data_IF_172050173440
#
_entry.id   IF_172050173440
#
_cell.length_a   1.000
_cell.length_b   1.000
_cell.length_c   1.000
_cell.angle_alpha   90.00
_cell.angle_beta   90.00
_cell.angle_gamma   90.00
#
_symmetry.space_group_name_H-M   'P 1'
#
loop_
_entity.id
_entity.type
_entity.pdbx_description
1 polymer ?
#
# COMPACT_ATOMS: atom_id res chain seq x y z
N UNK A 1 21.64 1.83 -26.93
CA UNK A 1 21.06 0.77 -25.81
C UNK A 1 19.42 1.00 -25.72
N UNK A 2 18.65 -0.07 -25.64
CA UNK A 2 17.61 -0.10 -25.65
C UNK A 2 16.79 -0.04 -23.86
N UNK A 3 16.61 1.11 -23.80
CA UNK A 3 16.61 1.13 -22.22
C UNK A 3 14.68 1.16 -22.36
N UNK A 4 13.80 0.53 -23.11
CA UNK A 4 12.79 0.69 -23.17
C UNK A 4 12.28 -1.30 -23.67
N UNK A 5 13.05 -1.77 -23.35
CA UNK A 5 12.69 -3.43 -23.28
C UNK A 5 12.11 -3.94 -21.82
N UNK A 6 10.96 -4.17 -22.18
CA UNK A 6 9.73 -5.02 -20.86
C UNK A 6 10.21 -6.19 -20.61
N UNK A 7 10.81 -6.23 -19.59
CA UNK A 7 11.12 -8.06 -18.88
C UNK A 7 10.50 -8.59 -18.17
N UNK A 8 10.42 -9.59 -17.78
CA UNK A 8 9.37 -10.23 -16.96
C UNK A 8 9.91 -9.94 -15.55
N UNK A 9 10.66 -8.93 -15.24
CA UNK A 9 11.26 -8.82 -13.98
C UNK A 9 10.14 -7.28 -13.55
N UNK A 10 9.68 -6.58 -14.98
CA UNK A 10 8.61 -5.15 -14.84
C UNK A 10 7.45 -5.46 -14.68
N UNK A 11 6.81 -6.24 -15.47
CA UNK A 11 5.71 -6.92 -14.84
C UNK A 11 5.53 -7.60 -13.49
N UNK A 12 6.49 -8.55 -12.92
CA UNK A 12 6.20 -9.04 -11.32
C UNK A 12 6.53 -7.39 -10.64
N UNK A 13 7.35 -6.46 -11.15
CA UNK A 13 7.21 -5.76 -10.14
C UNK A 13 6.14 -5.09 -9.97
N UNK A 14 5.42 -4.59 -11.39
CA UNK A 14 4.10 -4.00 -11.58
C UNK A 14 3.21 -4.50 -10.96
N UNK A 15 3.21 -5.15 -10.44
CA UNK A 15 1.75 -5.79 -10.13
C UNK A 15 1.93 -6.61 -8.81
N UNK A 16 2.85 -6.07 -8.46
CA UNK A 16 3.34 -6.70 -7.30
C UNK A 16 3.17 -5.01 -6.12
N UNK A 17 3.80 -3.90 -7.05
CA UNK A 17 2.92 -2.39 -6.78
C UNK A 17 2.04 -2.10 -6.67
N UNK A 18 1.05 -2.48 -7.74
CA UNK A 18 -0.27 -2.65 -8.19
C UNK A 18 -1.13 -3.15 -6.90
N UNK A 19 -0.68 -4.41 -6.20
CA UNK A 19 -1.10 -5.13 -5.26
C UNK A 19 -1.19 -4.14 -4.06
N UNK A 20 0.07 -3.83 -3.80
CA UNK A 20 0.70 -3.06 -2.70
C UNK A 20 0.19 -2.23 -2.24
N UNK A 21 -0.29 -0.87 -3.10
CA UNK A 21 -0.94 0.36 -3.31
C UNK A 21 -2.26 -0.14 -3.26
N UNK A 22 -3.06 -0.94 -4.06
CA UNK A 22 -4.19 -1.40 -4.20
C UNK A 22 -4.63 -1.48 -2.24
N UNK A 23 -4.07 -2.48 -1.85
CA UNK A 23 -4.20 -2.72 -0.05
C UNK A 23 -4.10 -1.52 0.61
N UNK A 24 -3.48 -0.73 0.66
CA UNK A 24 -3.11 0.90 1.54
C UNK A 24 -3.89 1.93 1.08
N UNK A 25 -4.65 2.06 -0.45
CA UNK A 25 -5.84 2.65 -0.40
C UNK A 25 -6.90 1.90 0.21
N UNK A 26 -7.65 0.73 0.25
CA UNK A 26 -8.10 0.17 0.62
C UNK A 26 -8.27 0.01 2.39
N UNK A 27 -6.96 0.23 2.95
CA UNK A 27 -6.78 0.54 4.14
C UNK A 27 -7.21 2.27 4.81
N UNK A 28 -6.94 2.75 3.83
CA UNK A 28 -7.18 4.34 3.85
C UNK A 28 -8.41 4.48 4.21
N UNK A 29 -9.32 4.12 3.06
CA UNK A 29 -10.29 4.35 3.04
C UNK A 29 -11.69 4.06 4.15
N UNK A 30 -10.90 2.63 4.81
CA UNK A 30 -11.27 1.91 5.66
C UNK A 30 -11.57 2.51 6.91
N UNK A 31 -10.27 3.04 7.08
CA UNK A 31 -9.86 3.80 8.33
C UNK A 31 -10.67 5.37 8.47
N UNK A 32 -10.67 6.18 7.02
CA UNK A 32 -11.31 7.32 7.30
C UNK A 32 -12.71 7.25 7.53
N UNK A 33 -12.96 6.38 7.01
CA UNK A 33 -14.64 5.69 7.14
C UNK A 33 -14.80 5.83 8.27
N UNK A 34 -14.25 4.35 9.10
CA UNK A 34 -14.57 4.07 10.55
C UNK A 34 -14.08 4.99 11.89
N UNK A 35 -13.12 5.69 11.66
CA UNK A 35 -12.45 6.08 12.24
C UNK A 35 -12.62 7.78 12.34
N UNK A 36 -12.75 8.57 11.17
CA UNK A 36 -12.40 9.68 11.00
C UNK A 36 -13.72 10.39 10.48
N UNK A 37 -14.78 9.25 10.63
CA UNK A 37 -16.45 9.68 10.01
C UNK A 37 -16.35 10.65 8.53
N UNK A 38 -15.36 9.81 7.57
CA UNK A 38 -15.51 10.80 6.12
C UNK A 38 -16.52 9.77 5.55
N UNK A 39 -17.39 10.76 4.97
CA UNK A 39 -18.43 10.15 3.64
C UNK A 39 -18.33 9.61 2.76
N UNK A 40 -18.65 8.56 2.08
CA UNK A 40 -17.91 7.62 1.08
C UNK A 40 -17.74 8.52 -0.06
N UNK A 41 -18.87 9.52 -0.28
CA UNK A 41 -18.66 10.00 -1.33
C UNK A 41 -17.74 10.85 -1.48
N UNK A 42 -16.80 11.89 -0.38
CA UNK A 42 -16.00 12.31 -0.59
C UNK A 42 -14.33 11.63 -0.85
N UNK A 43 -15.12 10.43 -0.01
CA UNK A 43 -13.27 9.58 -0.22
C UNK A 43 -13.35 9.20 -1.65
N UNK A 44 -14.29 8.94 -2.32
CA UNK A 44 -14.44 8.38 -3.87
C UNK A 44 -14.51 9.29 -4.98
N UNK A 45 -14.75 11.11 -4.04
CA UNK A 45 -14.43 12.07 -5.01
C UNK A 45 -13.14 12.87 -4.75
N UNK A 46 -12.82 12.48 -4.09
CA UNK A 46 -11.36 14.00 -3.45
C UNK A 46 -10.14 12.79 -3.24
N UNK A 47 -10.41 12.00 -2.14
CA UNK A 47 -9.03 11.17 -1.53
C UNK A 47 -8.50 10.73 -2.46
N UNK A 48 -9.20 9.44 -3.04
CA UNK A 48 -8.70 8.13 -3.99
C UNK A 48 -7.70 8.86 -5.28
N UNK A 49 -8.75 10.16 -5.86
CA UNK A 49 -8.67 10.80 -7.13
C UNK A 49 -7.24 11.32 -6.62
N UNK A 50 -7.30 11.99 -5.29
CA UNK A 50 -5.83 12.58 -5.22
C UNK A 50 -4.81 11.45 -5.12
N UNK A 51 -4.69 10.37 -3.96
CA UNK A 51 -3.88 9.45 -4.03
C UNK A 51 -3.29 9.01 -5.06
N UNK A 52 -4.41 8.40 -5.91
CA UNK A 52 -3.78 8.04 -7.50
C UNK A 52 -2.67 8.85 -8.38
N UNK A 53 -3.41 10.15 -8.20
CA UNK A 53 -2.73 11.21 -9.09
C UNK A 53 -1.57 11.42 -8.05
N UNK A 54 -0.99 11.31 -7.03
CA UNK A 54 -0.11 11.20 -6.11
C UNK A 54 0.78 10.03 -6.67
N UNK A 55 0.39 9.19 -6.71
CA UNK A 55 1.13 7.65 -7.12
C UNK A 55 1.66 7.73 -9.05
N UNK A 56 0.70 8.25 -9.59
CA UNK A 56 0.87 8.25 -11.06
C UNK A 56 2.43 8.94 -11.12
N UNK A 57 2.06 10.53 -10.67
CA UNK A 57 3.20 11.05 -10.81
C UNK A 57 4.11 10.87 -9.72
N UNK A 58 4.44 10.93 -8.99
CA UNK A 58 5.46 9.58 -8.26
C UNK A 58 6.77 8.85 -9.30
N UNK A 59 5.32 7.70 -9.12
CA UNK A 59 6.34 6.68 -10.14
C UNK A 59 6.79 6.94 -11.83
N UNK A 60 5.93 8.11 -12.22
CA UNK A 60 6.40 8.58 -13.48
C UNK A 60 8.26 9.42 -13.01
N UNK A 61 8.02 9.99 -12.18
CA UNK A 61 9.10 10.92 -11.62
C UNK A 61 10.15 10.07 -11.66
N UNK A 62 10.13 8.64 -10.53
CA UNK A 62 11.25 7.84 -10.25
C UNK A 62 11.38 6.99 -11.47
N UNK A 63 10.45 6.41 -12.62
CA UNK A 63 11.26 5.97 -13.93
C UNK A 63 12.10 6.94 -14.48
N UNK A 64 11.72 7.75 -14.65
CA UNK A 64 12.50 9.35 -15.33
C UNK A 64 13.81 9.26 -14.95
N UNK A 65 14.21 9.28 -13.06
CA UNK A 65 15.02 9.85 -13.01
C UNK A 65 15.72 7.89 -13.08
N UNK A 66 15.49 6.86 -12.82
CA UNK A 66 16.31 5.49 -13.14
C UNK A 66 16.27 5.77 -14.44
N UNK A 67 15.97 6.14 -15.90
CA UNK A 67 16.02 6.63 -17.44
C UNK A 67 17.62 7.25 -17.05
N UNK A 68 17.45 8.42 -16.54
CA UNK A 68 18.49 9.36 -16.78
C UNK A 68 20.02 8.87 -16.13
N UNK A 69 19.40 7.79 -14.55
CA UNK A 69 20.70 7.19 -13.77
C UNK A 69 21.15 6.30 -15.12
N UNK A 70 20.44 5.54 -15.71
CA UNK A 70 21.29 4.33 -16.57
C UNK A 70 21.95 5.31 -17.84
N UNK A 71 21.25 5.86 -18.58
CA UNK A 71 22.11 6.65 -19.05
C UNK A 71 23.42 7.29 -18.77
N UNK A 72 23.21 7.98 -17.90
CA UNK A 72 24.47 8.48 -17.37
C UNK A 72 25.23 7.75 -16.97
N UNK A 73 25.48 6.72 -16.20
CA UNK A 73 26.18 5.62 -15.96
C UNK A 73 25.99 4.16 -17.47
N UNK A 74 25.80 4.68 -18.06
CA UNK A 74 26.24 3.43 -19.20
C UNK A 74 25.54 2.39 -18.49
N UNK A 75 25.19 2.17 -18.29
CA UNK A 75 23.86 0.54 -17.56
C UNK A 75 22.73 0.37 -17.81
N UNK A 76 22.11 -0.73 -17.98
CA UNK A 76 21.07 -1.44 -18.63
C UNK A 76 20.32 -2.04 -17.28
N UNK A 77 21.15 -2.48 -16.30
CA UNK A 77 20.56 -2.97 -14.74
C UNK A 77 19.83 -1.42 -13.41
N UNK A 78 19.78 -0.32 -14.01
CA UNK A 78 18.87 0.31 -13.20
C UNK A 78 17.37 0.46 -12.45
N UNK A 79 16.45 0.08 -12.07
CA UNK A 79 15.56 -0.42 -11.55
C UNK A 79 15.26 0.64 -11.17
N UNK A 80 13.85 1.63 -11.25
CA UNK A 80 12.91 2.65 -10.77
C UNK A 80 12.43 1.80 -9.35
N UNK A 81 12.94 3.04 -8.44
CA UNK A 81 12.22 3.02 -6.96
C UNK A 81 10.84 2.63 -7.16
N UNK A 82 9.92 1.43 -6.91
CA UNK A 82 8.69 2.06 -6.54
C UNK A 82 8.10 3.06 -5.39
N UNK A 83 7.48 3.97 -6.36
CA UNK A 83 6.39 4.89 -5.63
C UNK A 83 5.39 4.23 -4.89
N UNK A 84 4.95 4.35 -3.42
CA UNK A 84 3.86 3.77 -3.22
C UNK A 84 3.45 4.61 -1.51
N UNK A 85 1.98 4.21 -0.83
CA UNK A 85 1.94 4.93 0.50
C UNK A 85 2.46 4.46 1.26
N UNK A 86 3.41 5.46 2.47
CA UNK A 86 3.88 4.19 3.51
C UNK A 86 2.97 4.42 4.56
N UNK A 87 2.83 3.36 4.77
CA UNK A 87 1.93 2.18 5.69
C UNK A 87 2.01 2.76 6.97
N UNK A 88 3.37 2.96 7.41
CA UNK A 88 3.68 3.63 8.87
C UNK A 88 3.49 4.74 8.81
N UNK A 89 3.44 6.36 8.41
CA UNK A 89 3.51 7.09 8.39
C UNK A 89 1.81 7.30 8.22
N UNK A 90 0.95 6.55 7.10
CA UNK A 90 -0.21 6.64 7.14
C UNK A 90 -1.30 6.43 8.74
N UNK A 91 -1.05 5.19 9.22
CA UNK A 91 -1.47 4.98 10.25
C UNK A 91 -1.02 5.95 11.56
N UNK A 92 0.41 6.85 11.85
CA UNK A 92 0.66 7.58 12.63
C UNK A 92 -0.09 9.01 12.15
N UNK A 93 -0.43 9.19 11.00
CA UNK A 93 -1.22 10.34 10.52
C UNK A 93 -2.81 10.48 11.00
N UNK A 94 -3.49 9.18 10.81
CA UNK A 94 -4.77 9.23 11.15
C UNK A 94 -4.73 8.84 12.44
N UNK A 95 -4.30 8.05 13.46
CA UNK A 95 -4.16 8.06 14.78
C UNK A 95 -3.97 9.25 15.76
N UNK A 96 -3.01 9.63 15.23
CA UNK A 96 -2.50 11.04 15.90
C UNK A 96 -3.07 12.20 15.27
N UNK A 97 -3.13 12.40 14.38
CA UNK A 97 -3.40 13.55 13.61
C UNK A 97 -4.55 13.54 13.20
N UNK A 98 -5.66 13.01 12.44
CA UNK A 98 -6.93 13.10 11.87
C UNK A 98 -7.55 12.77 12.98
N UNK A 99 -7.98 11.91 13.71
CA UNK A 99 -8.48 10.81 14.42
C UNK A 99 -8.77 12.29 15.62
N UNK A 100 -8.00 12.53 15.73
CA UNK A 100 -7.68 13.59 17.27
C UNK A 100 -8.34 15.01 16.77
N UNK A 101 -8.12 15.71 15.88
CA UNK A 101 -8.86 16.36 15.15
C UNK A 101 -10.33 16.77 14.70
N UNK A 102 -10.58 15.29 14.71
CA UNK A 102 -12.27 14.80 14.15
C UNK A 102 -12.73 14.64 15.44
N UNK A 103 -12.14 14.30 16.68
CA UNK A 103 -13.00 14.35 17.81
C UNK A 103 -13.23 15.61 18.45
N UNK A 104 -11.90 16.51 18.04
CA UNK A 104 -11.86 18.06 18.56
C UNK A 104 -12.88 18.83 17.88
N UNK A 105 -13.21 18.76 16.73
CA UNK A 105 -14.22 19.72 15.97
C UNK A 105 -15.45 18.75 15.00
N UNK A 106 -15.45 17.30 15.11
CA UNK A 106 -17.00 16.97 14.65
C UNK A 106 -17.02 16.94 13.30
N UNK A 107 -15.93 17.38 12.47
CA UNK A 107 -15.77 17.49 11.25
C UNK A 107 -14.58 16.77 10.54
N UNK A 108 -14.92 16.06 9.69
CA UNK A 108 -14.29 15.11 8.74
C UNK A 108 -13.50 15.75 7.62
N UNK A 109 -13.72 17.28 7.38
CA UNK A 109 -12.78 17.81 6.31
C UNK A 109 -12.28 18.70 7.10
N UNK A 110 -11.71 18.91 8.43
CA UNK A 110 -10.82 19.57 9.39
C UNK A 110 -9.75 18.20 9.86
N UNK A 111 -10.52 17.63 9.93
CA UNK A 111 -9.43 16.40 9.84
C UNK A 111 -8.85 15.93 8.21
N UNK A 112 -9.04 16.16 7.31
CA UNK A 112 -8.52 16.20 6.23
C UNK A 112 -7.63 17.01 5.83
N UNK A 113 -7.91 18.22 6.45
CA UNK A 113 -6.96 19.40 5.88
C UNK A 113 -5.82 19.32 6.72
N UNK A 114 -6.10 19.07 8.41
CA UNK A 114 -4.98 18.49 9.35
C UNK A 114 -4.17 17.42 8.46
N UNK A 115 -4.76 16.32 8.10
CA UNK A 115 -3.57 15.23 7.74
C UNK A 115 -2.62 15.35 5.92
N UNK A 116 -3.81 16.02 5.81
CA UNK A 116 -2.89 17.03 4.26
C UNK A 116 -1.47 17.55 4.70
N UNK A 117 -1.76 18.53 5.71
CA UNK A 117 -0.89 19.60 6.20
C UNK A 117 0.36 18.74 6.72
N UNK A 118 0.19 18.30 7.44
CA UNK A 118 0.96 16.84 7.87
C UNK A 118 1.77 16.24 7.47
N UNK A 119 1.08 15.64 6.04
CA UNK A 119 1.81 14.98 4.98
C UNK A 119 2.75 16.25 4.35
N UNK A 120 2.00 17.23 4.18
CA UNK A 120 3.19 18.28 3.19
C UNK A 120 4.79 18.91 3.67
N UNK A 121 4.04 18.54 5.65
CA UNK A 121 5.21 18.97 6.65
C UNK A 121 6.21 17.50 6.10
N UNK A 122 5.91 16.50 6.60
CA UNK A 122 6.45 15.12 6.37
C UNK A 122 7.50 15.21 5.10
N UNK A 123 6.61 15.57 4.14
CA UNK A 123 7.33 15.51 2.87
C UNK A 123 8.75 17.21 2.47
N UNK A 124 8.20 17.61 3.72
CA UNK A 124 9.45 19.08 3.44
C UNK A 124 10.48 18.55 4.56
N UNK A 125 10.57 17.76 5.22
CA UNK A 125 11.07 17.63 6.67
C UNK A 125 12.09 16.08 5.90
N UNK A 126 11.16 15.09 5.18
CA UNK A 126 12.42 14.19 4.47
C UNK A 126 13.21 15.10 3.40
N UNK A 127 12.96 15.97 2.75
CA UNK A 127 13.37 16.64 1.52
C UNK A 127 15.03 17.95 2.54
N UNK A 128 14.71 18.28 3.37
CA UNK A 128 15.71 18.79 4.60
C UNK A 128 16.58 17.07 4.51
N UNK A 129 15.75 16.60 5.43
CA UNK A 129 16.87 15.39 5.86
C UNK A 129 17.41 15.01 4.98
N UNK A 130 16.70 14.64 3.52
CA UNK A 130 17.63 13.56 2.21
C UNK A 130 19.02 14.17 2.76
N UNK A 131 19.46 16.02 2.78
CA UNK A 131 21.18 16.06 2.67
C UNK A 131 21.39 15.76 3.93
N UNK A 132 21.28 14.94 5.18
CA UNK A 132 21.97 14.54 6.22
C UNK A 132 21.98 13.56 6.32
N UNK A 133 21.31 12.80 5.65
CA UNK A 133 21.02 10.86 5.35
C UNK A 133 21.97 10.38 5.26
N UNK A 134 22.49 10.87 4.45
CA UNK A 134 23.91 9.59 3.92
C UNK A 134 24.73 9.78 5.06
N UNK A 135 25.17 11.40 5.55
CA UNK A 135 25.94 11.13 7.01
C UNK A 135 25.54 10.68 8.20
N UNK A 136 24.18 10.50 8.36
CA UNK A 136 23.83 10.16 9.08
C UNK A 136 23.90 8.19 9.14
N UNK A 137 23.47 7.72 7.96
CA UNK A 137 23.64 5.93 7.25
C UNK A 137 24.95 5.80 8.04
N UNK A 138 25.92 6.73 7.67
CA UNK A 138 27.45 6.66 7.93
C UNK A 138 27.45 5.69 9.03
N UNK A 139 27.55 6.80 10.23
CA UNK A 139 27.64 6.36 11.50
C UNK A 139 26.24 5.46 12.43
N UNK A 140 25.36 4.93 11.72
CA UNK A 140 24.36 4.68 12.20
C UNK A 140 24.86 2.68 12.31
N UNK A 141 24.89 1.89 12.94
CA UNK A 141 25.05 0.56 12.70
C UNK A 141 24.21 -0.22 11.95
N UNK A 142 24.54 -0.81 11.11
CA UNK A 142 23.34 -2.07 9.95
C UNK A 142 22.44 -2.54 11.03
N UNK A 143 22.46 -2.90 12.01
CA UNK A 143 21.71 -3.91 13.22
C UNK A 143 20.73 -2.73 13.38
N UNK A 144 20.66 -1.40 13.90
CA UNK A 144 20.25 -0.88 14.12
C UNK A 144 19.18 -0.14 13.00
N UNK A 145 19.44 0.20 11.81
CA UNK A 145 18.62 -0.17 10.40
C UNK A 145 17.88 -0.86 10.09
N UNK A 146 18.34 -1.89 10.50
CA UNK A 146 17.22 -3.47 10.02
C UNK A 146 16.34 -3.72 11.07
N UNK A 147 16.73 -3.46 12.14
CA UNK A 147 15.94 -3.94 13.54
C UNK A 147 14.71 -3.25 13.58
N UNK A 148 14.98 -1.75 13.38
CA UNK A 148 13.74 -0.80 13.40
C UNK A 148 12.84 -1.44 11.82
N UNK A 149 13.54 -1.46 10.95
CA UNK A 149 12.60 -1.92 9.50
C UNK A 149 11.75 -3.28 10.05
N UNK A 150 12.29 -4.37 10.87
CA UNK A 150 11.98 -5.26 10.59
C UNK A 150 10.72 -5.33 11.53
N UNK A 151 11.38 -4.65 12.97
CA UNK A 151 10.11 -4.38 14.03
C UNK A 151 8.80 -3.70 13.43
N UNK A 152 8.71 -2.49 12.56
CA UNK A 152 7.98 -2.06 11.92
C UNK A 152 6.93 -3.34 10.77
N UNK A 153 7.88 -3.87 10.24
CA UNK A 153 6.96 -5.25 8.75
C UNK A 153 6.70 -5.29 9.53
N UNK A 154 7.13 -6.42 10.88
CA UNK A 154 6.22 -7.84 11.71
C UNK A 154 4.84 -7.09 12.23
N UNK A 155 5.33 -6.14 12.80
CA UNK A 155 4.12 -5.67 13.62
C UNK A 155 3.04 -4.56 13.39
N UNK A 156 3.37 -3.85 12.26
CA UNK A 156 2.46 -3.35 11.59
C UNK A 156 2.02 -3.56 10.15
N UNK A 157 3.19 -4.16 9.53
CA UNK A 157 2.24 -4.59 7.77
C UNK A 157 2.29 -5.63 8.01
N UNK A 158 2.88 -6.65 8.66
CA UNK A 158 2.61 -8.37 8.90
C UNK A 158 1.64 -8.75 9.90
N UNK A 159 1.47 -8.32 10.55
CA UNK A 159 0.48 -8.36 11.87
C UNK A 159 -1.25 -8.58 11.81
N UNK A 160 -1.78 -7.55 10.81
CA UNK A 160 -2.98 -7.29 10.59
C UNK A 160 -3.35 -8.33 9.26
N UNK A 161 -2.97 -8.39 8.29
CA UNK A 161 -3.15 -9.32 6.83
C UNK A 161 -3.05 -10.96 7.97
N UNK A 162 -1.98 -11.19 8.68
CA UNK A 162 -1.61 -12.51 9.31
C UNK A 162 -3.06 -13.09 9.67
N UNK A 163 -3.47 -11.99 11.16
CA UNK A 163 -4.80 -11.83 11.47
C UNK A 163 -6.01 -12.57 10.65
N UNK A 164 -6.25 -11.64 9.61
CA UNK A 164 -7.25 -11.79 8.29
C UNK A 164 -7.10 -13.02 7.61
N UNK A 165 -5.55 -13.39 7.50
CA UNK A 165 -5.58 -15.14 6.84
C UNK A 165 -6.31 -15.92 7.77
N UNK A 166 -5.57 -16.28 9.16
CA UNK A 166 -6.72 -16.68 10.13
C UNK A 166 -8.03 -16.93 10.30
N UNK A 167 -8.39 -15.40 10.24
CA UNK A 167 -9.92 -15.55 10.47
C UNK A 167 -10.67 -16.58 8.93
N UNK A 168 -9.72 -16.50 8.00
CA UNK A 168 -10.51 -17.39 6.78
C UNK A 168 -9.59 -18.22 6.05
N UNK A 169 -9.35 -19.40 6.77
CA UNK A 169 -8.44 -20.11 6.02
C UNK A 169 -8.47 -20.80 5.02
N UNK A 170 -9.56 -21.14 4.41
CA UNK A 170 -10.41 -21.62 3.68
C UNK A 170 -10.33 -21.00 2.30
N UNK A 171 -9.77 -19.69 2.27
CA UNK A 171 -10.11 -18.39 0.95
C UNK A 171 -8.35 -18.28 0.83
N UNK A 172 -7.74 -17.68 2.14
CA UNK A 172 -7.05 -17.22 2.42
C UNK A 172 -5.76 -17.74 2.26
N UNK A 173 -5.16 -19.43 2.86
CA UNK A 173 -4.10 -20.31 2.57
C UNK A 173 -3.84 -20.23 1.32
N UNK A 174 -4.77 -20.60 0.00
CA UNK A 174 -4.51 -20.87 -1.01
C UNK A 174 -3.50 -19.80 -1.68
N UNK A 175 -4.17 -18.79 -1.47
CA UNK A 175 -3.22 -16.69 -2.35
C UNK A 175 -2.10 -17.37 -1.54
N UNK A 176 -2.05 -17.56 -0.38
CA UNK A 176 -1.04 -17.78 0.62
C UNK A 176 0.42 -18.13 0.28
N UNK A 177 -0.25 -19.41 0.37
CA UNK A 177 1.07 -20.44 -0.59
C UNK A 177 1.71 -20.50 -1.76
N UNK A 178 0.62 -19.96 -2.75
CA UNK A 178 1.06 -19.62 -3.80
C UNK A 178 2.18 -18.29 -4.15
N UNK A 179 2.53 -17.19 -2.80
CA UNK A 179 3.06 -16.63 -3.09
C UNK A 179 4.52 -17.11 -1.69
N UNK A 180 4.30 -17.91 -1.17
CA UNK A 180 5.46 -18.66 -0.35
C UNK A 180 5.79 -19.53 -1.20
N UNK A 181 5.05 -20.11 -2.45
CA UNK A 181 6.10 -21.06 -3.42
C UNK A 181 7.10 -20.57 -4.27
N UNK A 182 6.15 -18.96 -4.36
CA UNK A 182 7.08 -18.29 -5.76
C UNK A 182 8.01 -17.70 -4.97
N UNK A 183 8.23 -17.23 -3.82
CA UNK A 183 9.44 -16.40 -3.07
C UNK A 183 10.44 -17.43 -2.47
N UNK A 184 9.81 -18.92 -1.27
CA UNK A 184 11.09 -19.09 -0.56
C UNK A 184 11.09 -20.74 -1.40
N UNK A 185 9.82 -21.00 -2.47
CA UNK A 185 10.20 -22.13 -3.23
C UNK A 185 11.09 -22.04 -4.49
N UNK A 186 11.10 -20.75 -4.99
CA UNK A 186 11.43 -20.02 -6.25
C UNK A 186 10.82 -20.82 -7.38
N UNK A 187 9.61 -21.35 -7.08
CA UNK A 187 9.03 -22.53 -8.34
C UNK A 187 8.62 -21.21 -9.41
N UNK A 188 8.60 -21.30 -10.80
CA UNK A 188 8.07 -21.11 -11.81
C UNK A 188 6.59 -21.52 -12.59
N UNK A 189 5.48 -20.42 -12.59
CA UNK A 189 4.36 -20.89 -12.51
C UNK A 189 4.19 -21.18 -14.11
N UNK A 190 3.63 -21.99 -14.74
CA UNK A 190 3.16 -22.15 -15.64
C UNK A 190 3.10 -20.88 -16.94
N UNK A 191 3.32 -20.83 -17.77
CA UNK A 191 3.75 -19.38 -18.67
C UNK A 191 4.39 -18.06 -17.82
N UNK A 192 4.78 -18.63 -16.75
CA UNK A 192 5.25 -17.58 -16.75
C UNK A 192 5.03 -16.18 -15.81
N UNK A 193 3.74 -16.87 -15.45
CA UNK A 193 2.31 -15.44 -14.70
C UNK A 193 3.31 -15.17 -13.18
N UNK A 194 3.66 -14.05 -12.82
CA UNK A 194 3.60 -13.38 -11.35
C UNK A 194 2.90 -14.16 -11.08
N UNK A 195 3.98 -14.58 -9.68
CA UNK A 195 3.17 -15.37 -8.73
C UNK A 195 1.93 -14.05 -7.92
N UNK A 196 2.05 -13.11 -7.85
CA UNK A 196 1.28 -12.14 -7.04
C UNK A 196 0.28 -12.24 -7.77
N UNK A 197 0.12 -12.11 -9.23
CA UNK A 197 -1.19 -12.09 -9.91
C UNK A 197 -1.80 -13.24 -9.95
N UNK A 198 -0.91 -14.44 -9.89
CA UNK A 198 -1.91 -15.69 -9.71
C UNK A 198 -2.70 -15.93 -8.29
N UNK A 199 -1.87 -15.40 -7.56
CA UNK A 199 -2.56 -15.46 -6.09
C UNK A 199 -3.54 -14.37 -5.94
N UNK A 200 -3.85 -13.33 -6.24
CA UNK A 200 -5.02 -12.58 -6.75
C UNK A 200 -6.14 -13.23 -7.32
N UNK A 201 -5.81 -13.76 -8.34
CA UNK A 201 -7.24 -14.67 -9.21
C UNK A 201 -7.19 -15.81 -8.32
N UNK A 202 -6.44 -16.42 -7.69
CA UNK A 202 -7.21 -17.16 -7.35
C UNK A 202 -7.84 -17.09 -5.67
N UNK A 203 -7.64 -15.62 -4.64
CA UNK A 203 -8.09 -15.09 -4.07
C UNK A 203 -9.24 -14.67 -3.85
N UNK A 204 -9.29 -14.57 -5.43
CA UNK A 204 -10.96 -13.72 -5.99
C UNK A 204 -11.87 -14.97 -6.21
N UNK A 205 -11.33 -16.04 -7.18
CA UNK A 205 -11.93 -17.00 -7.43
C UNK A 205 -12.14 -17.88 -6.14
N UNK A 206 -11.44 -18.26 -5.18
CA UNK A 206 -11.86 -19.02 -4.04
C UNK A 206 -13.08 -18.19 -3.27
N UNK A 207 -12.79 -16.69 -3.12
CA UNK A 207 -13.89 -15.70 -2.58
C UNK A 207 -15.04 -15.74 -3.59
N UNK A 208 -15.51 -16.38 -4.16
CA UNK A 208 -16.78 -16.16 -5.27
C UNK A 208 -16.60 -17.36 -4.77
N UNK A 209 -16.39 -18.61 -5.08
CA UNK A 209 -16.67 -19.92 -5.03
C UNK A 209 -17.44 -20.19 -3.46
N UNK A 210 -16.83 -19.68 -2.41
CA UNK A 210 -17.09 -19.88 -1.05
C UNK A 210 -18.62 -19.09 -0.69
N UNK A 211 -19.77 -18.38 -1.66
CA UNK A 211 -20.66 -17.83 -1.77
C UNK A 211 -20.74 -16.46 -0.83
N UNK A 212 -18.97 -16.03 -0.70
CA UNK A 212 -18.83 -14.55 0.17
C UNK A 212 -19.42 -13.55 -0.45
N UNK A 213 -19.91 -13.58 -1.71
CA UNK A 213 -20.48 -12.25 -2.53
C UNK A 213 -22.19 -11.91 -2.07
N UNK A 214 -22.79 -13.09 -1.98
CA UNK A 214 -23.68 -13.22 -1.42
C UNK A 214 -24.14 -12.92 -0.02
N UNK A 215 -23.34 -12.86 1.00
CA UNK A 215 -23.48 -12.21 2.40
C UNK A 215 -22.91 -11.19 2.63
N UNK A 216 -22.05 -10.48 1.54
CA UNK A 216 -22.16 -8.99 1.55
C UNK A 216 -22.96 -7.82 1.29
N UNK A 217 -24.05 -8.62 0.31
CA UNK A 217 -25.18 -8.14 -0.27
C UNK A 217 -26.42 -7.94 0.66
N UNK A 218 -26.19 -9.28 1.42
CA UNK A 218 -27.19 -8.98 2.41
C UNK A 218 -26.91 -8.44 3.92
N UNK A 219 -25.74 -8.12 4.21
CA UNK A 219 -25.29 -6.91 5.28
C UNK A 219 -25.83 -6.10 4.91
N UNK A 220 -25.08 -5.20 3.74
CA UNK A 220 -25.23 -4.25 3.30
C UNK A 220 -27.01 -3.77 3.36
N UNK A 221 -28.08 -4.57 3.59
CA UNK A 221 -29.19 -4.17 3.79
C UNK A 221 -29.64 -4.23 4.65
N UNK A 222 -29.32 -5.03 5.66
CA UNK A 222 -29.13 -4.63 7.29
C UNK A 222 -28.98 -3.57 7.50
N UNK A 223 -27.96 -2.91 7.47
CA UNK A 223 -27.23 -1.61 7.88
C UNK A 223 -27.59 -0.55 7.64
N UNK A 224 -28.62 -0.48 6.49
CA UNK A 224 -29.46 0.28 6.17
C UNK A 224 -30.91 0.54 6.59
N UNK A 225 -31.29 -0.63 6.99
CA UNK A 225 -32.67 -0.91 8.26
C UNK A 225 -32.45 -0.70 9.14
N UNK A 226 -31.43 -0.77 9.87
CA UNK A 226 -31.10 -0.12 11.76
C UNK A 226 -30.64 0.87 11.86
N UNK A 227 -31.68 1.88 10.61
CA UNK A 227 -31.10 3.63 10.94
C UNK A 227 -32.37 4.20 10.54
N UNK A 228 -33.38 3.45 10.79
CA UNK A 228 -34.84 3.61 10.03
C UNK A 228 -35.86 3.10 11.63
N UNK A 229 -35.48 2.83 12.62
CA UNK A 229 -36.57 2.53 13.57
C UNK A 229 -35.59 3.55 14.94
#
# INVERSE_FOLDING_TARGET
MNFFTITRGDLDGFFGLMVDNLIQLLVLSALCMGVCGFPMEFITSVVLPGAAVSLLVGNVFYAWQAWKLGQRTNRSDVTAIPYGINTVSLFAFIFFVMFPTYQATGDYKEAWKAGLLVSFASGLIEVLGSFLAAHIRKYTPRAALLSALAGIALTFISMDFLLKTFERPLIAFIPLGVILLQYFGKVRFPFGIPGGFLSVLVGVFLSYLSGFWETLSTKKVESKTDFLI
#
